data_IF_230505586137
#
_entry.id   IF_230505586137
#
_cell.length_a   1.000
_cell.length_b   1.000
_cell.length_c   1.000
_cell.angle_alpha   90.00
_cell.angle_beta   90.00
_cell.angle_gamma   90.00
#
_symmetry.space_group_name_H-M   'P 1'
#
loop_
_entity.id
_entity.type
_entity.pdbx_description
1 polymer ?
#
# COMPACT_ATOMS: atom_id res chain seq x y z
N UNK A 1 -17.23 -23.78 9.94
CA UNK A 1 -17.48 -22.31 9.07
C UNK A 1 -16.18 -22.60 7.95
N UNK A 2 -16.64 -22.29 6.65
CA UNK A 2 -15.83 -22.69 5.72
C UNK A 2 -14.67 -21.74 5.22
N UNK A 3 -14.10 -22.62 4.78
CA UNK A 3 -12.60 -22.16 3.84
C UNK A 3 -12.87 -20.49 3.09
N UNK A 4 -14.31 -20.73 2.36
CA UNK A 4 -14.27 -19.48 1.41
C UNK A 4 -14.69 -18.19 2.69
N UNK A 5 -15.61 -18.32 3.84
CA UNK A 5 -15.56 -17.46 4.85
C UNK A 5 -14.20 -16.37 5.32
N UNK A 6 -13.68 -17.73 5.51
CA UNK A 6 -12.31 -17.03 6.25
C UNK A 6 -11.72 -16.01 5.28
N UNK A 7 -11.67 -16.67 3.87
CA UNK A 7 -10.94 -15.56 2.90
C UNK A 7 -11.42 -14.36 2.42
N UNK A 8 -12.79 -14.79 2.32
CA UNK A 8 -13.26 -13.43 2.01
C UNK A 8 -13.34 -12.46 3.53
N UNK A 9 -13.05 -12.66 4.52
CA UNK A 9 -12.61 -12.21 5.52
C UNK A 9 -11.65 -11.71 5.66
N UNK A 10 -10.68 -12.21 5.55
CA UNK A 10 -9.45 -11.81 5.16
C UNK A 10 -9.33 -10.69 4.47
N UNK A 11 -9.84 -10.77 3.46
CA UNK A 11 -9.81 -9.96 1.78
C UNK A 11 -10.15 -8.81 2.25
N UNK A 12 -11.24 -8.47 3.44
CA UNK A 12 -11.81 -7.48 3.36
C UNK A 12 -11.17 -6.85 4.77
N UNK A 13 -10.38 -7.41 5.42
CA UNK A 13 -9.63 -6.84 6.41
C UNK A 13 -8.47 -5.76 5.57
N UNK A 14 -7.83 -6.47 4.41
CA UNK A 14 -7.15 -6.14 4.14
C UNK A 14 -7.45 -5.31 3.22
N UNK A 15 -8.57 -5.01 3.04
CA UNK A 15 -9.03 -3.95 2.12
C UNK A 15 -9.45 -2.76 3.18
N UNK A 16 -9.81 -3.09 4.16
CA UNK A 16 -9.70 -2.17 5.39
C UNK A 16 -8.34 -1.51 5.71
N UNK A 17 -7.13 -2.58 5.83
CA UNK A 17 -6.16 -1.89 5.78
C UNK A 17 -5.72 -0.88 5.27
N UNK A 18 -6.12 -0.88 3.45
CA UNK A 18 -5.89 -0.41 2.61
C UNK A 18 -6.22 1.00 2.84
N UNK A 19 -7.41 1.41 3.08
CA UNK A 19 -8.23 2.45 3.50
C UNK A 19 -7.35 3.31 4.54
N UNK A 20 -6.96 2.85 5.42
CA UNK A 20 -6.27 2.98 6.36
C UNK A 20 -4.67 3.31 6.21
N UNK A 21 -4.07 2.63 5.08
CA UNK A 21 -2.94 3.22 4.53
C UNK A 21 -3.03 4.23 3.90
N UNK A 22 -3.64 4.43 2.66
CA UNK A 22 -4.58 5.36 2.30
C UNK A 22 -4.71 7.11 3.34
N UNK A 23 -5.33 6.83 3.89
CA UNK A 23 -5.23 8.08 4.94
C UNK A 23 -4.36 8.59 5.54
N UNK A 24 -3.31 7.45 6.16
CA UNK A 24 -2.34 8.05 6.64
C UNK A 24 -0.96 8.43 5.52
N UNK A 25 -1.01 7.84 4.20
CA UNK A 25 -0.22 8.76 3.19
C UNK A 25 -0.40 10.10 2.92
N UNK A 26 -1.94 10.15 2.57
CA UNK A 26 -2.80 11.44 2.45
C UNK A 26 -2.02 12.84 3.38
N UNK A 27 -2.28 12.12 4.68
CA UNK A 27 -1.84 12.95 5.56
C UNK A 27 -0.23 13.34 6.24
N UNK A 28 0.45 12.29 5.22
CA UNK A 28 1.62 11.93 5.68
C UNK A 28 2.18 13.31 4.26
N UNK A 29 1.43 13.35 3.12
CA UNK A 29 1.89 13.91 1.95
C UNK A 29 1.49 15.81 2.20
N UNK A 30 0.79 15.74 2.66
CA UNK A 30 -0.31 16.84 3.34
C UNK A 30 0.87 17.67 3.92
N UNK A 31 1.25 17.19 4.97
CA UNK A 31 2.17 17.65 6.65
C UNK A 31 3.42 18.00 5.92
N UNK A 32 4.14 16.86 5.12
CA UNK A 32 5.83 16.93 4.66
C UNK A 32 5.50 18.15 3.23
N UNK A 33 4.96 18.49 2.83
CA UNK A 33 4.65 19.56 2.13
C UNK A 33 4.62 21.13 2.69
N UNK A 34 3.40 21.33 3.71
CA UNK A 34 3.35 22.75 4.52
C UNK A 34 4.53 22.92 5.64
N UNK A 35 5.75 21.59 5.65
CA UNK A 35 6.58 21.78 6.49
C UNK A 35 7.69 22.04 5.59
N UNK A 36 7.50 21.93 4.12
CA UNK A 36 8.49 22.31 3.68
C UNK A 36 8.36 23.81 2.47
N UNK A 37 6.89 24.15 2.72
CA UNK A 37 7.18 25.72 2.50
C UNK A 37 7.23 26.44 3.31
N UNK A 38 7.07 26.05 5.09
CA UNK A 38 7.50 26.58 5.97
C UNK A 38 8.98 26.85 6.00
N UNK A 39 9.68 25.75 5.40
CA UNK A 39 11.24 25.70 5.66
C UNK A 39 11.77 26.85 4.32
N UNK A 40 10.89 26.97 3.45
CA UNK A 40 11.55 28.05 1.89
C UNK A 40 11.03 29.21 2.16
N UNK A 41 9.76 29.71 2.80
CA UNK A 41 9.52 30.87 3.34
C UNK A 41 10.74 31.19 4.86
N UNK A 42 10.96 30.74 5.60
CA UNK A 42 12.40 30.36 6.47
C UNK A 42 13.35 31.11 5.94
N UNK A 43 13.89 30.48 4.61
CA UNK A 43 14.79 30.71 3.99
C UNK A 43 14.98 31.79 2.77
N UNK A 44 13.59 32.72 2.96
CA UNK A 44 13.65 33.50 2.30
C UNK A 44 14.36 34.80 2.49
N UNK A 45 15.62 34.94 1.38
CA UNK A 45 16.37 36.13 1.85
C UNK A 45 17.47 35.45 2.06
N UNK A 46 17.54 34.06 2.53
CA UNK A 46 19.20 33.77 2.99
C UNK A 46 19.61 33.47 1.43
N UNK A 47 21.34 32.97 1.84
CA UNK A 47 22.05 32.74 1.11
C UNK A 47 21.89 31.08 0.28
N UNK A 48 21.29 30.73 0.77
CA UNK A 48 20.77 29.02 0.49
C UNK A 48 19.64 28.98 -1.23
N UNK A 49 20.22 28.32 -1.89
CA UNK A 49 19.83 28.01 -3.23
C UNK A 49 18.31 27.06 -3.23
N UNK A 50 17.10 27.51 -3.46
CA UNK A 50 15.53 27.44 -3.40
C UNK A 50 15.59 26.79 -4.08
N UNK A 51 16.17 26.69 -5.61
CA UNK A 51 15.68 25.80 -6.54
C UNK A 51 16.04 24.14 -6.15
N UNK A 52 17.35 24.35 -5.76
CA UNK A 52 18.10 22.98 -5.03
C UNK A 52 17.02 21.94 -4.06
N UNK A 53 16.74 23.06 -2.50
CA UNK A 53 15.85 22.46 -1.87
C UNK A 53 14.24 22.11 -2.48
N UNK A 54 13.54 22.92 -3.33
CA UNK A 54 12.35 22.41 -4.79
C UNK A 54 13.12 21.28 -4.98
N UNK A 55 14.01 21.02 -5.64
CA UNK A 55 14.40 19.85 -6.47
C UNK A 55 14.30 18.85 -5.47
N UNK A 56 14.92 18.87 -4.71
CA UNK A 56 15.21 17.43 -3.15
C UNK A 56 14.09 17.20 -2.94
N UNK A 57 12.95 18.53 -2.41
CA UNK A 57 11.40 17.97 -2.55
C UNK A 57 10.88 16.90 -3.32
N UNK A 58 10.93 17.79 -4.67
CA UNK A 58 10.50 16.65 -5.69
C UNK A 58 10.97 15.34 -5.54
N UNK A 59 12.33 14.79 -5.21
CA UNK A 59 12.53 13.85 -5.13
C UNK A 59 12.25 12.95 -4.02
N UNK A 60 11.95 13.35 -3.10
CA UNK A 60 11.50 12.57 -1.92
C UNK A 60 10.47 13.02 -1.62
N UNK A 61 9.13 13.38 -2.79
CA UNK A 61 8.06 13.16 -2.57
C UNK A 61 7.52 11.70 -3.55
N UNK A 62 8.49 11.92 -4.82
CA UNK A 62 8.51 10.59 -5.62
C UNK A 62 8.68 9.42 -4.97
N UNK A 63 10.26 9.48 -4.35
CA UNK A 63 10.58 8.02 -3.37
C UNK A 63 9.97 7.45 -2.67
N UNK A 64 8.80 8.67 -1.55
CA UNK A 64 7.60 8.16 -1.18
C UNK A 64 6.39 8.32 -1.71
N UNK A 65 5.94 8.37 -2.55
CA UNK A 65 4.89 8.46 -3.48
C UNK A 65 4.53 6.33 -3.31
N UNK A 66 3.00 6.48 -3.48
CA UNK A 66 2.84 5.10 -3.14
C UNK A 66 1.33 5.26 -4.11
N UNK A 67 0.89 5.69 -4.79
CA UNK A 67 -0.71 6.33 -5.07
C UNK A 67 -0.88 5.07 -6.62
N UNK A 68 0.55 4.56 -6.86
CA UNK A 68 0.55 3.57 -8.17
C UNK A 68 0.27 2.47 -7.28
N UNK A 69 0.81 1.89 -6.39
CA UNK A 69 0.95 0.88 -5.84
C UNK A 69 -0.29 0.73 -5.05
N UNK A 70 -1.37 1.67 -4.27
CA UNK A 70 -2.55 1.48 -3.85
C UNK A 70 -3.79 1.18 -4.74
N UNK A 71 -3.68 1.90 -6.35
CA UNK A 71 -4.53 1.81 -7.00
C UNK A 71 -4.42 0.58 -7.76
N UNK A 72 -3.44 -0.16 -7.97
CA UNK A 72 -3.14 -1.14 -8.15
C UNK A 72 -3.59 -2.43 -7.19
N UNK A 73 -3.53 -2.23 -6.12
CA UNK A 73 -3.58 -3.76 -5.19
C UNK A 73 -5.21 -2.87 -5.17
N UNK A 74 -5.58 -1.99 -5.15
CA UNK A 74 -6.81 -1.80 -5.14
C UNK A 74 -7.72 -2.91 -6.24
N UNK A 75 -7.51 -2.47 -7.37
CA UNK A 75 -7.75 -3.19 -8.24
C UNK A 75 -7.59 -5.13 -7.79
N UNK A 76 -6.42 -5.01 -7.53
CA UNK A 76 -5.92 -6.81 -7.30
C UNK A 76 -7.20 -7.51 -6.03
N UNK A 77 -7.69 -6.84 -5.45
CA UNK A 77 -8.34 -7.29 -4.42
C UNK A 77 -9.58 -8.00 -4.87
N UNK A 78 -9.83 -6.13 -5.78
CA UNK A 78 -11.21 -6.68 -6.45
C UNK A 78 -11.39 -7.41 -7.17
N UNK A 79 -10.49 -8.19 -8.06
CA UNK A 79 -10.13 -9.50 -8.89
C UNK A 79 -10.22 -10.71 -7.98
N UNK A 80 -9.69 -10.40 -7.11
CA UNK A 80 -9.20 -11.77 -5.59
C UNK A 80 -11.03 -12.19 -5.25
N UNK A 81 -11.43 -10.97 -4.79
CA UNK A 81 -13.08 -11.07 -4.39
C UNK A 81 -13.78 -12.02 -5.77
N UNK A 82 -14.01 -11.48 -6.84
CA UNK A 82 -14.18 -12.20 -7.92
C UNK A 82 -14.25 -13.77 -8.14
N UNK A 83 -12.66 -13.70 -7.90
CA UNK A 83 -12.46 -15.14 -7.97
C UNK A 83 -13.05 -16.00 -7.02
N UNK A 84 -13.03 -15.71 -5.91
CA UNK A 84 -13.24 -16.68 -4.38
C UNK A 84 -14.71 -16.85 -5.08
N UNK A 85 -15.84 -16.42 -5.52
CA UNK A 85 -17.09 -16.60 -5.92
C UNK A 85 -17.26 -17.55 -7.36
N UNK A 86 -16.49 -17.75 -7.94
CA UNK A 86 -16.07 -18.81 -9.08
C UNK A 86 -16.56 -20.14 -8.46
N UNK A 87 -17.60 -20.56 -9.76
CA UNK A 87 -17.46 -21.73 -9.21
C UNK A 87 -16.46 -23.24 -9.41
N UNK A 88 -15.80 -22.69 -10.11
CA UNK A 88 -14.59 -23.56 -11.05
C UNK A 88 -13.25 -23.20 -10.60
N UNK A 89 -12.45 -24.21 -9.94
CA UNK A 89 -11.10 -24.06 -9.35
C UNK A 89 -10.42 -22.89 -10.15
N UNK A 90 -9.66 -22.38 -9.61
CA UNK A 90 -8.98 -20.96 -9.81
C UNK A 90 -7.56 -20.92 -9.41
N UNK A 91 -6.84 -21.80 -9.11
CA UNK A 91 -5.79 -21.59 -8.06
C UNK A 91 -4.70 -21.35 -8.50
N UNK A 92 -4.70 -21.43 -9.89
CA UNK A 92 -3.46 -20.74 -10.52
C UNK A 92 -3.71 -18.78 -10.74
N UNK A 93 -4.61 -18.32 -10.95
CA UNK A 93 -5.00 -17.55 -10.90
C UNK A 93 -5.29 -16.97 -9.78
N UNK A 94 -5.56 -17.19 -8.52
CA UNK A 94 -5.55 -16.96 -6.95
C UNK A 94 -3.92 -16.92 -6.90
N UNK A 95 -3.08 -17.67 -6.94
CA UNK A 95 -1.62 -17.65 -6.41
C UNK A 95 -0.92 -16.35 -7.50
N UNK A 96 -1.21 -16.06 -9.04
CA UNK A 96 -1.07 -15.20 -9.84
C UNK A 96 -1.36 -13.54 -9.11
N UNK A 97 -2.48 -13.64 -8.59
CA UNK A 97 -2.86 -12.77 -7.87
C UNK A 97 -2.54 -12.28 -6.72
N UNK A 98 -2.35 -13.27 -5.73
CA UNK A 98 -1.39 -13.02 -4.48
C UNK A 98 0.25 -12.43 -4.65
N UNK A 99 0.79 -13.18 -5.46
CA UNK A 99 1.91 -12.92 -5.93
C UNK A 99 1.79 -11.18 -6.38
N UNK A 100 1.14 -10.63 -7.26
CA UNK A 100 1.06 -9.34 -7.26
C UNK A 100 0.71 -8.57 -6.24
N UNK A 101 0.03 -9.01 -5.35
CA UNK A 101 -0.56 -8.04 -3.77
C UNK A 101 0.54 -8.25 -3.37
N UNK A 102 1.40 -9.11 -3.20
CA UNK A 102 2.48 -9.54 -2.13
C UNK A 102 3.84 -8.05 -2.85
N UNK A 103 3.71 -8.15 -4.13
CA UNK A 103 4.60 -7.01 -4.57
C UNK A 103 4.23 -5.99 -4.49
N UNK A 104 3.42 -5.47 -4.71
CA UNK A 104 2.58 -3.97 -4.31
C UNK A 104 2.71 -3.70 -2.79
N UNK A 105 2.84 -4.36 -1.75
CA UNK A 105 2.80 -4.42 -0.42
C UNK A 105 4.41 -4.12 -0.15
N UNK A 106 4.81 -4.98 -0.56
CA UNK A 106 6.49 -4.95 -0.24
C UNK A 106 6.77 -3.62 -1.19
N UNK A 107 6.53 -2.83 -2.13
CA UNK A 107 7.02 -1.96 -3.13
C UNK A 107 6.35 -0.63 -1.59
N UNK A 108 4.98 -0.57 -1.49
CA UNK A 108 4.68 0.19 -0.67
C UNK A 108 5.79 0.13 1.00
N UNK A 109 6.01 -0.93 0.87
CA UNK A 109 6.83 -0.54 2.20
C UNK A 109 8.06 -0.15 2.51
N UNK A 110 8.82 -0.49 0.87
CA UNK A 110 10.07 -0.15 0.93
C UNK A 110 10.26 1.76 0.69
N UNK A 111 8.97 2.21 -0.05
CA UNK A 111 8.98 3.11 0.02
C UNK A 111 8.41 4.41 1.23
N UNK A 112 7.84 3.56 2.24
CA UNK A 112 7.23 4.26 3.56
C UNK A 112 8.03 4.28 4.73
N UNK A 113 8.17 5.56 5.28
CA UNK A 113 9.12 6.01 6.30
C UNK A 113 8.59 6.34 7.23
N UNK A 114 7.22 6.43 7.40
CA UNK A 114 6.48 7.01 8.81
C UNK A 114 6.65 5.12 9.64
N UNK A 115 6.26 5.17 10.50
CA UNK A 115 6.51 3.61 11.77
C UNK A 115 5.08 3.66 11.18
N UNK A 116 4.38 4.28 11.48
CA UNK A 116 2.75 3.91 10.92
C UNK A 116 2.27 3.47 9.88
N UNK A 117 3.45 3.48 8.31
CA UNK A 117 2.66 3.35 7.58
C UNK A 117 3.46 1.51 6.98
N UNK A 118 4.53 1.50 8.19
CA UNK A 118 5.82 0.05 8.34
C UNK A 118 4.33 -0.76 8.66
N UNK A 119 4.24 -0.23 10.44
CA UNK A 119 3.24 -0.94 10.76
C UNK A 119 2.06 -1.53 9.95
N UNK A 120 1.33 -1.11 9.09
CA UNK A 120 0.30 -1.59 8.84
C UNK A 120 0.95 -2.49 7.35
N UNK A 121 1.93 -1.87 6.52
CA UNK A 121 2.78 -2.86 5.66
C UNK A 121 2.69 -4.03 6.56
N UNK A 122 3.38 -4.32 7.89
CA UNK A 122 3.74 -5.60 8.31
C UNK A 122 1.93 -6.17 8.38
N UNK A 123 1.16 -5.99 9.07
CA UNK A 123 -0.19 -6.70 8.90
C UNK A 123 -1.02 -6.97 7.83
N UNK A 124 -0.12 -5.93 6.78
CA UNK A 124 -0.80 -6.25 5.34
C UNK A 124 -0.12 -7.79 4.82
N UNK A 125 1.13 -8.20 5.18
CA UNK A 125 1.70 -8.91 4.83
C UNK A 125 1.21 -10.40 5.81
N UNK A 126 0.67 -10.07 6.55
CA UNK A 126 0.45 -10.81 7.75
C UNK A 126 -0.86 -11.41 7.35
N UNK A 127 -1.60 -10.78 6.45
CA UNK A 127 -2.92 -10.85 5.77
C UNK A 127 -3.07 -11.85 4.71
N UNK A 128 -2.23 -11.03 3.71
CA UNK A 128 -1.91 -11.94 2.62
C UNK A 128 -1.57 -13.25 2.69
N UNK A 129 -0.45 -13.53 3.59
CA UNK A 129 0.07 -14.93 4.03
C UNK A 129 -1.05 -15.53 4.29
N UNK A 130 -2.17 -15.44 5.37
CA UNK A 130 -3.06 -16.30 5.54
C UNK A 130 -4.00 -16.77 4.71
N UNK A 131 -4.12 -15.50 3.48
CA UNK A 131 -5.04 -16.16 2.68
C UNK A 131 -4.10 -16.73 1.67
N UNK A 132 -2.91 -16.89 1.43
CA UNK A 132 -1.78 -17.58 0.38
C UNK A 132 -1.62 -19.16 1.23
N UNK A 133 -1.95 -19.22 2.65
CA UNK A 133 -1.53 -20.90 3.11
C UNK A 133 -3.35 -21.76 2.76
N UNK A 134 -4.26 -20.80 3.26
CA UNK A 134 -5.65 -20.89 2.77
C UNK A 134 -6.25 -21.48 1.52
N UNK A 135 -6.19 -20.49 0.65
CA UNK A 135 -5.71 -21.18 -1.01
C UNK A 135 -5.01 -22.19 -1.07
N UNK A 136 -4.02 -22.82 -0.65
CA UNK A 136 -2.67 -23.75 -0.76
C UNK A 136 -3.30 -24.68 -0.79
N UNK A 137 -4.52 -24.84 1.25
CA UNK A 137 -4.77 -25.85 1.23
C UNK A 137 -5.94 -26.13 0.65
N UNK A 138 -6.66 -25.49 0.00
CA UNK A 138 -7.96 -25.47 -1.01
C UNK A 138 -7.56 -26.58 -2.41
N UNK A 139 -6.05 -26.73 -2.59
CA UNK A 139 -5.90 -27.40 -4.32
C UNK A 139 -5.41 -28.78 -3.36
#
# INVERSE_FOLDING_TARGET
RGILSVLQENQQLLQHQIQELSQFFAAFEQEYQSRFEKKLNDYLGATIDQDRLLTEMVILLERSDIHEELDRLTIHLENLQQLFVKPQPVGRELDFLIQEINREINTIGSKSTAIEMKNIVVQMKTIIEKIREQIQNIE
#
